data_IF_888320268689
#
_entry.id   IF_888320268689
#
_cell.length_a   1.000
_cell.length_b   1.000
_cell.length_c   1.000
_cell.angle_alpha   90.00
_cell.angle_beta   90.00
_cell.angle_gamma   90.00
#
_symmetry.space_group_name_H-M   'P 1'
#
loop_
_entity.id
_entity.type
_entity.pdbx_description
1 polymer ?
#
# COMPACT_ATOMS: atom_id res chain seq x y z
N UNK A 1 19.72 14.78 -6.60
CA UNK A 1 18.60 15.92 -6.72
C UNK A 1 17.89 14.58 -6.92
N UNK A 2 17.13 14.58 -5.94
CA UNK A 2 16.33 13.87 -5.12
C UNK A 2 14.64 14.39 -6.19
N UNK A 3 13.83 13.35 -7.22
CA UNK A 3 13.14 13.40 -8.10
C UNK A 3 11.95 14.06 -6.87
N UNK A 4 11.16 14.71 -7.29
CA UNK A 4 9.60 15.89 -6.91
C UNK A 4 8.67 15.20 -7.44
N UNK A 5 8.60 13.82 -7.56
CA UNK A 5 7.10 12.83 -7.64
C UNK A 5 7.31 11.57 -7.31
N UNK A 6 7.91 11.15 -5.80
CA UNK A 6 7.13 10.40 -5.53
C UNK A 6 6.23 10.62 -4.21
N UNK A 7 4.84 10.14 -5.14
CA UNK A 7 4.01 9.90 -4.22
C UNK A 7 3.79 8.74 -3.39
N UNK A 8 3.52 8.96 -2.17
CA UNK A 8 3.92 8.51 -0.93
C UNK A 8 2.52 7.95 -0.60
N UNK A 9 2.61 6.85 -0.51
CA UNK A 9 1.11 5.89 -0.55
C UNK A 9 1.17 4.61 0.97
N UNK A 10 0.34 4.95 1.95
CA UNK A 10 -0.03 4.02 3.03
C UNK A 10 -0.97 3.52 2.86
N UNK A 11 -1.12 2.30 3.16
CA UNK A 11 -1.92 0.92 2.75
C UNK A 11 -1.84 0.35 4.22
N UNK A 12 -3.49 0.49 5.00
CA UNK A 12 -4.05 -0.20 6.11
C UNK A 12 -4.68 -1.42 5.93
N UNK A 13 -4.39 -2.44 6.60
CA UNK A 13 -5.09 -3.85 5.78
C UNK A 13 -5.78 -3.75 7.36
N UNK A 14 -5.72 -4.00 8.39
CA UNK A 14 -6.37 -4.51 9.50
C UNK A 14 -5.74 -3.41 10.53
N UNK A 15 -7.13 -2.26 11.31
CA UNK A 15 -6.33 -1.86 12.09
C UNK A 15 -7.86 -1.10 12.95
N UNK A 16 -7.71 0.41 13.21
CA UNK A 16 -8.35 0.85 13.58
C UNK A 16 -9.56 1.40 12.40
N UNK A 17 -10.91 2.14 12.39
CA UNK A 17 -11.41 2.91 11.62
C UNK A 17 -11.07 4.21 11.17
N UNK A 18 -10.58 4.94 10.02
CA UNK A 18 -10.20 6.47 10.35
C UNK A 18 -11.23 6.95 9.58
N UNK A 19 -12.06 7.96 10.41
CA UNK A 19 -13.34 8.65 9.89
C UNK A 19 -14.46 8.32 9.37
N UNK A 20 -14.80 7.03 10.00
CA UNK A 20 -15.60 5.97 9.47
C UNK A 20 -15.98 4.99 8.15
N UNK A 21 -14.43 5.45 7.66
CA UNK A 21 -14.17 4.43 6.64
C UNK A 21 -12.94 2.90 7.40
N UNK A 22 -13.62 2.01 7.48
CA UNK A 22 -12.87 0.59 8.01
C UNK A 22 -11.78 0.62 7.14
N UNK A 23 -10.87 -0.80 8.01
CA UNK A 23 -10.07 -1.39 7.19
C UNK A 23 -10.65 -2.46 6.22
N UNK A 24 -10.37 -2.43 4.94
CA UNK A 24 -8.85 -2.07 4.21
C UNK A 24 -9.11 -0.92 3.60
N UNK A 25 -8.15 0.34 3.67
CA UNK A 25 -7.95 2.01 3.06
C UNK A 25 -7.00 2.04 2.48
N UNK A 26 -6.69 3.29 1.56
CA UNK A 26 -5.39 3.75 1.48
C UNK A 26 -5.36 4.64 1.81
N UNK A 27 -4.27 5.35 2.44
CA UNK A 27 -3.79 7.11 2.28
C UNK A 27 -2.95 7.59 1.21
N UNK A 28 -3.27 8.42 0.71
CA UNK A 28 -2.91 9.09 -0.89
C UNK A 28 -1.48 10.48 -0.11
N UNK A 29 -0.28 10.83 -0.46
CA UNK A 29 -0.07 11.60 0.67
C UNK A 29 0.45 12.80 -0.31
N UNK A 30 -0.77 13.37 -0.74
CA UNK A 30 -0.39 14.53 -1.98
C UNK A 30 -1.26 15.96 -1.53
N UNK A 31 -1.24 16.80 -2.52
CA UNK A 31 -2.56 18.41 -2.25
C UNK A 31 -4.14 17.35 -2.09
N UNK A 32 -3.95 16.65 -3.48
CA UNK A 32 -5.76 16.13 -3.91
C UNK A 32 -5.96 15.24 -2.33
N UNK A 33 -5.18 14.70 -1.86
CA UNK A 33 -6.03 13.95 -0.84
C UNK A 33 -5.29 14.41 0.54
N UNK A 34 -5.04 15.39 0.52
CA UNK A 34 -4.65 16.70 1.63
C UNK A 34 -3.75 15.77 2.35
N UNK A 35 -2.80 15.69 1.76
CA UNK A 35 -2.07 14.96 2.40
C UNK A 35 -2.06 13.34 3.77
N UNK A 36 -2.88 13.01 2.86
CA UNK A 36 -2.72 11.59 3.67
C UNK A 36 -3.61 11.48 4.79
N UNK A 37 -4.68 12.69 4.41
CA UNK A 37 -5.85 12.97 6.09
C UNK A 37 -7.40 12.45 5.11
N UNK A 38 -7.20 11.97 4.10
CA UNK A 38 -8.18 11.17 3.24
C UNK A 38 -8.20 9.89 3.31
N UNK A 39 -8.60 9.07 3.90
CA UNK A 39 -8.91 7.77 3.81
C UNK A 39 -9.85 6.71 2.84
N UNK A 40 -9.50 6.43 1.89
CA UNK A 40 -10.21 5.85 1.03
C UNK A 40 -10.03 4.37 0.71
N UNK A 41 -11.60 3.82 0.98
CA UNK A 41 -11.66 2.15 1.48
C UNK A 41 -11.38 1.46 -0.40
N UNK A 42 -10.23 0.68 0.02
CA UNK A 42 -9.70 -0.30 -0.79
C UNK A 42 -10.70 -0.96 -1.95
N UNK A 43 -11.99 -1.52 -1.23
CA UNK A 43 -12.56 -1.83 -2.40
C UNK A 43 -13.55 -0.41 -3.57
N UNK A 44 -12.97 0.38 -3.29
CA UNK A 44 -13.13 1.39 -4.39
C UNK A 44 -12.24 1.76 -5.66
N UNK A 45 -10.71 1.10 -5.15
CA UNK A 45 -10.16 1.65 -6.32
C UNK A 45 -10.63 -0.06 -7.06
N UNK A 46 -10.98 0.26 -8.35
CA UNK A 46 -11.75 -0.37 -9.58
C UNK A 46 -10.02 -1.97 -9.84
N UNK A 47 -9.04 -1.67 -9.94
CA UNK A 47 -8.13 -2.13 -10.37
C UNK A 47 -6.86 -2.62 -9.07
N UNK A 48 -7.25 -2.23 -8.13
CA UNK A 48 -6.49 -2.71 -6.67
C UNK A 48 -6.96 -4.37 -6.73
N UNK A 49 -5.76 -5.25 -6.59
CA UNK A 49 -5.79 -6.82 -6.11
C UNK A 49 -5.01 -6.28 -4.69
N UNK A 50 -5.99 -6.82 -3.59
CA UNK A 50 -5.33 -6.36 -2.33
C UNK A 50 -3.99 -7.22 -2.38
N UNK A 51 -4.14 -9.01 -3.39
CA UNK A 51 -3.05 -9.52 -2.65
C UNK A 51 -1.65 -9.70 -3.19
N UNK A 52 -2.24 -9.12 -5.17
CA UNK A 52 -1.01 -8.93 -5.88
C UNK A 52 -0.13 -7.72 -5.64
N UNK A 53 -1.00 -6.79 -5.19
CA UNK A 53 -0.38 -5.57 -5.50
C UNK A 53 0.61 -4.82 -4.15
N UNK A 54 -0.17 -6.09 -2.80
CA UNK A 54 0.71 -6.21 -1.77
C UNK A 54 1.66 -6.71 -1.95
N UNK A 55 1.67 -7.67 -2.29
CA UNK A 55 2.93 -8.63 -2.65
C UNK A 55 4.17 -7.94 -3.68
N UNK A 56 3.37 -7.43 -4.36
CA UNK A 56 4.78 -6.88 -5.44
C UNK A 56 4.91 -5.17 -4.52
N UNK A 57 4.61 -4.31 -4.02
CA UNK A 57 4.89 -3.67 -2.98
C UNK A 57 5.81 -4.01 -1.80
N UNK A 58 5.56 -5.26 -1.09
CA UNK A 58 7.24 -5.80 -0.73
C UNK A 58 8.19 -6.73 -1.24
N UNK A 59 7.91 -6.79 -2.04
CA UNK A 59 8.93 -7.09 -2.92
C UNK A 59 9.86 -6.03 -3.52
N UNK A 60 9.43 -4.99 -4.14
CA UNK A 60 9.96 -3.50 -4.27
C UNK A 60 10.78 -3.06 -2.76
N UNK A 61 10.30 -2.86 -2.25
CA UNK A 61 10.35 -2.49 -0.68
C UNK A 61 12.29 -3.57 -0.44
N UNK A 62 11.88 -4.49 -0.56
CA UNK A 62 12.97 -5.63 -0.43
C UNK A 62 14.33 -5.36 -1.30
N UNK A 63 13.49 -5.23 -2.54
CA UNK A 63 14.52 -4.87 -3.75
C UNK A 63 15.47 -3.55 -3.49
N UNK A 64 14.70 -2.55 -2.76
CA UNK A 64 14.90 -1.32 -2.66
C UNK A 64 16.26 -1.32 -1.33
N UNK A 65 15.99 -2.19 -0.54
CA UNK A 65 16.85 -2.57 0.76
C UNK A 65 18.12 -3.45 0.29
N UNK A 66 18.06 -3.63 -0.47
CA UNK A 66 19.25 -4.97 -1.23
C UNK A 66 19.01 -6.20 -0.89
N UNK A 67 17.61 -6.71 -0.12
CA UNK A 67 17.63 -7.89 0.18
C UNK A 67 17.89 -8.90 -0.79
N UNK A 68 18.79 -10.25 -0.71
CA UNK A 68 18.46 -11.41 -1.73
C UNK A 68 17.22 -11.91 -2.17
N UNK A 69 16.77 -11.44 -2.78
CA UNK A 69 15.06 -12.52 -3.22
C UNK A 69 15.49 -13.25 -3.84
N UNK A 70 15.98 -14.46 -4.78
CA UNK A 70 15.94 -15.48 -5.89
C UNK A 70 15.67 -16.17 -5.49
N UNK A 71 15.70 -16.93 -4.11
CA UNK A 71 14.82 -17.99 -3.00
C UNK A 71 13.29 -17.51 -2.26
N UNK A 72 13.41 -16.49 -2.56
CA UNK A 72 11.54 -16.10 -1.29
C UNK A 72 10.79 -16.10 -2.12
N UNK A 73 10.21 -17.27 -1.23
CA UNK A 73 8.70 -17.51 -2.07
C UNK A 73 7.91 -17.10 -1.02
N UNK A 74 6.82 -15.59 -1.26
CA UNK A 74 6.00 -15.38 -1.17
C UNK A 74 4.53 -15.63 -1.06
N UNK A 75 3.36 -16.35 -0.03
CA UNK A 75 2.64 -17.07 -0.61
C UNK A 75 1.51 -16.29 0.53
N UNK A 76 0.39 -16.11 -0.24
CA UNK A 76 -0.68 -16.04 0.58
C UNK A 76 -1.44 -17.07 1.63
N UNK A 77 -1.23 -17.35 2.95
CA UNK A 77 -2.22 -17.88 3.65
C UNK A 77 -3.80 -17.48 3.42
N UNK A 78 -4.74 -18.24 2.91
CA UNK A 78 -6.20 -18.30 3.36
C UNK A 78 -6.66 -18.71 4.39
N UNK A 79 -6.89 -17.99 5.00
CA UNK A 79 -7.27 -18.60 6.80
C UNK A 79 -9.24 -18.76 6.29
#
# INVERSE_FOLDING_TARGET
>A
MYKKSEVLLRIDLVGATHRGIPTPHVHIFDDEHDNGFLAIPLDKLEKYNLTEDIIESLQEFLKYNNFDINELSIEQKLI
#
